data_IF_422719045078
#
_entry.id   IF_422719045078
#
_cell.length_a   1.000
_cell.length_b   1.000
_cell.length_c   1.000
_cell.angle_alpha   90.00
_cell.angle_beta   90.00
_cell.angle_gamma   90.00
#
_symmetry.space_group_name_H-M   'P 1'
#
loop_
_entity.id
_entity.type
_entity.pdbx_description
1 polymer ?
#
# COMPACT_ATOMS: atom_id res chain seq x y z
N UNK A 1 12.09 20.96 -13.20
CA UNK A 1 11.70 19.70 -11.75
C UNK A 1 12.81 19.19 -10.85
N UNK A 2 13.13 19.04 -9.90
CA UNK A 2 14.27 18.25 -9.07
C UNK A 2 13.74 17.08 -8.94
N UNK A 3 14.68 16.35 -8.65
CA UNK A 3 14.81 14.85 -8.89
C UNK A 3 13.79 14.38 -7.90
N UNK A 4 13.86 15.03 -6.65
CA UNK A 4 13.04 14.86 -5.26
C UNK A 4 11.76 14.84 -5.51
N UNK A 5 11.50 16.21 -6.00
CA UNK A 5 10.05 16.62 -6.58
C UNK A 5 9.39 15.20 -7.47
N UNK A 6 10.10 15.39 -8.31
CA UNK A 6 9.25 14.25 -9.41
C UNK A 6 9.27 12.94 -8.69
N UNK A 7 9.96 12.24 -7.49
CA UNK A 7 9.98 11.08 -6.82
C UNK A 7 8.59 11.28 -5.71
N UNK A 8 8.39 12.62 -5.25
CA UNK A 8 7.49 12.89 -4.58
C UNK A 8 6.11 13.14 -5.08
N UNK A 9 6.79 13.29 -6.15
CA UNK A 9 4.79 13.41 -7.07
C UNK A 9 4.51 12.15 -7.04
N UNK A 10 5.31 11.45 -8.11
CA UNK A 10 5.06 9.49 -8.29
C UNK A 10 4.33 8.86 -6.93
N UNK A 11 5.15 9.36 -5.98
CA UNK A 11 4.13 8.38 -4.74
C UNK A 11 2.75 9.01 -4.75
N UNK A 12 2.48 10.55 -4.16
CA UNK A 12 1.27 11.30 -3.83
C UNK A 12 0.49 10.30 -5.11
N UNK A 13 0.46 10.80 -6.86
CA UNK A 13 -0.17 10.19 -7.75
C UNK A 13 -0.18 8.57 -7.55
N UNK A 14 0.28 7.73 -6.99
CA UNK A 14 0.28 6.01 -6.62
C UNK A 14 -0.63 6.42 -5.55
N UNK A 15 -0.47 6.82 -4.48
CA UNK A 15 -1.75 6.63 -3.25
C UNK A 15 -3.04 7.20 -3.51
N UNK A 16 -3.24 8.25 -4.49
CA UNK A 16 -4.24 8.88 -4.88
C UNK A 16 -5.09 7.70 -5.91
N UNK A 17 -4.52 6.79 -6.89
CA UNK A 17 -4.83 6.03 -7.63
C UNK A 17 -4.89 4.99 -6.67
N UNK A 18 -4.37 4.09 -5.66
CA UNK A 18 -5.11 3.36 -4.60
C UNK A 18 -6.06 3.95 -3.51
N UNK A 19 -6.63 4.80 -3.43
CA UNK A 19 -7.30 5.59 -2.59
C UNK A 19 -9.13 4.98 -3.58
N UNK A 20 -8.67 5.71 -4.88
CA UNK A 20 -9.69 5.60 -5.79
C UNK A 20 -10.01 4.51 -5.87
N UNK A 21 -8.68 3.79 -6.09
CA UNK A 21 -9.56 1.65 -6.91
C UNK A 21 -9.74 1.37 -5.37
N UNK A 22 -9.69 1.72 -4.40
CA UNK A 22 -10.31 1.13 -3.01
C UNK A 22 -11.83 1.62 -2.72
N UNK A 23 -12.21 3.15 -3.23
CA UNK A 23 -13.70 3.43 -3.13
C UNK A 23 -14.55 2.83 -4.37
N UNK A 24 -13.59 2.69 -5.38
CA UNK A 24 -14.10 2.11 -6.62
C UNK A 24 -14.84 0.22 -6.16
N UNK A 25 -13.72 -0.11 -5.69
CA UNK A 25 -13.78 -1.44 -5.20
C UNK A 25 -14.99 -1.87 -4.38
N UNK A 26 -14.97 -0.44 -3.01
CA UNK A 26 -16.51 -0.85 -2.12
C UNK A 26 -17.37 -0.83 -2.82
N UNK A 27 -17.62 0.93 -4.04
CA UNK A 27 -18.57 0.69 -4.63
C UNK A 27 -19.28 -0.60 -5.06
N UNK A 28 -18.34 -1.50 -5.96
CA UNK A 28 -18.58 -2.41 -6.82
C UNK A 28 -18.54 -3.89 -6.00
N UNK A 29 -18.77 -3.22 -4.36
CA UNK A 29 -19.12 -4.82 -3.76
C UNK A 29 -17.74 -5.62 -3.41
N UNK A 30 -16.80 -5.53 -4.10
CA UNK A 30 -15.26 -5.75 -3.60
C UNK A 30 -15.10 -5.50 -2.35
N UNK A 31 -14.61 -6.50 -1.63
CA UNK A 31 -14.54 -6.59 -0.30
C UNK A 31 -12.70 -6.09 0.40
N UNK A 32 -12.56 -4.91 -0.29
CA UNK A 32 -11.04 -4.63 -0.13
C UNK A 32 -10.80 -5.22 1.32
N UNK A 33 -9.79 -5.89 1.65
CA UNK A 33 -9.84 -6.39 2.95
C UNK A 33 -9.00 -4.79 3.86
N UNK A 34 -10.23 -3.80 4.90
CA UNK A 34 -9.62 -3.39 5.52
C UNK A 34 -9.40 -4.13 6.86
N UNK A 35 -8.41 -4.86 6.69
CA UNK A 35 -7.56 -5.73 7.94
C UNK A 35 -6.12 -5.23 7.91
N UNK A 36 -5.59 -5.97 9.18
CA UNK A 36 -4.00 -6.27 9.69
C UNK A 36 -3.97 -7.42 8.95
N UNK A 37 -2.80 -6.66 7.95
CA UNK A 37 -1.91 -7.68 7.08
C UNK A 37 -0.58 -8.51 7.90
N UNK A 38 -0.63 -9.71 8.03
CA UNK A 38 0.49 -10.42 8.85
C UNK A 38 1.74 -10.48 8.00
N UNK A 39 3.03 -10.73 7.82
CA UNK A 39 4.17 -11.46 7.26
C UNK A 39 3.91 -13.14 7.39
N UNK A 40 3.52 -13.67 6.51
CA UNK A 40 4.23 -14.77 6.42
C UNK A 40 5.66 -15.68 7.33
N UNK A 41 6.19 -14.99 6.80
CA UNK A 41 7.90 -15.53 7.41
C UNK A 41 7.89 -14.68 9.15
N UNK A 42 7.89 -13.87 9.44
CA UNK A 42 8.24 -12.87 10.72
C UNK A 42 6.82 -13.13 11.17
N UNK A 43 5.36 -13.05 10.97
CA UNK A 43 4.43 -12.44 11.91
C UNK A 43 4.07 -11.47 11.82
N UNK A 44 4.75 -10.85 11.43
CA UNK A 44 4.71 -8.99 11.87
C UNK A 44 3.50 -8.82 11.40
N UNK A 45 2.23 -7.61 12.30
CA UNK A 45 1.09 -7.58 12.07
C UNK A 45 1.44 -5.86 11.66
N UNK A 46 1.07 -5.24 10.22
CA UNK A 46 0.45 -4.31 9.32
C UNK A 46 -1.04 -4.07 9.24
N UNK A 47 -1.07 -2.49 9.55
CA UNK A 47 -2.49 -2.20 9.43
C UNK A 47 -2.56 -1.64 7.81
N UNK A 48 -1.31 -1.52 6.91
CA UNK A 48 -1.45 -1.18 5.38
C UNK A 48 -0.82 -2.50 5.00
N UNK A 49 -1.56 -2.44 3.60
CA UNK A 49 -1.06 -3.73 2.58
C UNK A 49 0.24 -2.76 2.19
N UNK A 50 0.91 -1.34 2.02
CA UNK A 50 1.66 -0.62 1.81
C UNK A 50 2.67 -1.06 2.45
N UNK A 51 2.80 -0.98 3.71
CA UNK A 51 3.69 -1.51 4.98
C UNK A 51 3.72 -2.66 4.89
N UNK A 52 3.47 -3.94 4.68
CA UNK A 52 3.37 -5.22 4.72
C UNK A 52 4.34 -5.36 3.27
N UNK A 53 4.04 -4.83 2.36
CA UNK A 53 4.80 -5.15 1.02
C UNK A 53 6.05 -3.74 1.21
N UNK A 54 6.18 -3.10 2.08
CA UNK A 54 7.92 -2.93 2.46
C UNK A 54 8.26 -3.52 3.17
N UNK A 55 7.68 -3.61 4.47
CA UNK A 55 8.40 -5.00 5.30
C UNK A 55 9.11 -6.30 4.93
N UNK A 56 8.55 -6.76 3.73
CA UNK A 56 8.70 -8.10 3.16
C UNK A 56 10.00 -7.57 2.45
N UNK A 57 10.11 -6.05 1.51
CA UNK A 57 11.23 -6.20 0.82
C UNK A 57 12.53 -5.75 1.69
N UNK A 58 12.12 -5.18 2.38
CA UNK A 58 13.52 -5.00 4.08
C UNK A 58 13.62 -5.41 4.75
N UNK A 59 13.15 -6.40 5.04
CA UNK A 59 13.65 -7.25 6.29
C UNK A 59 13.53 -8.67 5.67
N UNK A 60 13.02 -9.13 4.38
CA UNK A 60 12.73 -10.58 3.69
C UNK A 60 12.97 -10.50 2.61
N UNK A 61 14.03 -9.94 2.04
CA UNK A 61 14.94 -10.03 0.63
C UNK A 61 14.57 -11.49 0.02
#
# INVERSE_FOLDING_TARGET
MPSAVRRTWRRLVHTYHRLCARDDAVTHGFTVPSGVWACDRCHESHLELSSLLRHVRTEHP
#
